data_IF_999956899817
#
_entry.id   IF_999956899817
#
_cell.length_a   1.000
_cell.length_b   1.000
_cell.length_c   1.000
_cell.angle_alpha   90.00
_cell.angle_beta   90.00
_cell.angle_gamma   90.00
#
_symmetry.space_group_name_H-M   'P 1'
#
loop_
_entity.id
_entity.type
_entity.pdbx_description
1 polymer ?
#
# COMPACT_ATOMS: atom_id res chain seq x y z
N UNK A 1 8.77 14.63 10.38
CA UNK A 1 7.13 14.50 10.11
C UNK A 1 6.45 14.31 11.64
N UNK A 2 7.15 14.04 12.69
CA UNK A 2 6.12 13.92 13.63
C UNK A 2 5.70 14.96 14.10
N UNK A 3 5.84 16.21 14.06
CA UNK A 3 5.78 17.62 15.02
C UNK A 3 4.76 17.62 13.93
N UNK A 4 4.64 17.50 12.55
CA UNK A 4 3.29 18.21 11.87
C UNK A 4 1.91 17.52 11.84
N UNK A 5 2.16 15.76 12.34
CA UNK A 5 1.42 14.49 12.24
C UNK A 5 0.79 14.67 13.86
N UNK A 6 1.66 15.53 14.85
CA UNK A 6 0.87 15.73 15.47
C UNK A 6 -0.19 16.67 16.13
N UNK A 7 0.02 17.57 15.38
CA UNK A 7 -1.20 18.90 15.26
C UNK A 7 -2.55 18.79 14.82
N UNK A 8 -2.46 17.45 14.25
CA UNK A 8 -3.34 16.50 13.36
C UNK A 8 -4.53 15.44 13.63
N UNK A 9 -4.26 14.85 14.83
CA UNK A 9 -3.99 13.49 15.51
C UNK A 9 -5.67 13.18 15.72
N UNK A 10 -6.42 14.14 15.58
CA UNK A 10 -7.72 14.20 15.82
C UNK A 10 -8.85 13.57 14.15
N UNK A 11 -7.60 14.09 12.98
CA UNK A 11 -8.33 14.15 11.75
C UNK A 11 -7.56 12.94 10.95
N UNK A 12 -8.44 12.46 10.08
CA UNK A 12 -7.85 11.70 9.16
C UNK A 12 -7.15 12.17 8.07
N UNK A 13 -5.69 11.83 7.82
CA UNK A 13 -4.53 12.61 7.06
C UNK A 13 -4.14 11.70 5.94
N UNK A 14 -4.49 12.50 4.82
CA UNK A 14 -3.55 11.93 3.49
C UNK A 14 -2.20 12.50 2.80
N UNK A 15 -1.54 11.96 3.34
CA UNK A 15 -0.08 12.36 3.26
C UNK A 15 0.49 11.72 1.67
N UNK A 16 0.55 12.89 0.86
CA UNK A 16 1.58 12.55 -0.52
C UNK A 16 2.66 12.31 -0.19
N UNK A 17 3.51 11.08 -0.84
CA UNK A 17 5.13 11.21 -0.79
C UNK A 17 5.55 10.49 -2.25
N UNK A 18 6.92 10.55 -2.39
CA UNK A 18 7.48 9.80 -3.10
C UNK A 18 8.02 8.26 -3.25
N UNK A 19 8.64 8.07 -3.90
CA UNK A 19 9.38 6.55 -3.47
C UNK A 19 10.40 6.32 -2.85
N UNK A 20 10.93 7.60 -2.62
CA UNK A 20 12.56 7.50 -1.80
C UNK A 20 11.97 7.91 0.19
N UNK A 21 10.39 7.81 0.25
CA UNK A 21 9.98 7.92 1.78
C UNK A 21 9.52 6.61 2.27
N UNK A 22 10.35 5.66 1.38
CA UNK A 22 9.89 3.97 2.12
C UNK A 22 10.98 3.88 3.44
N UNK A 23 10.46 2.87 3.93
CA UNK A 23 11.01 2.20 4.97
C UNK A 23 10.59 1.96 6.32
N UNK A 24 11.13 1.59 7.31
CA UNK A 24 10.60 1.03 8.83
C UNK A 24 9.77 1.93 9.30
N UNK A 25 10.00 3.55 9.53
CA UNK A 25 9.27 4.42 9.99
C UNK A 25 7.42 4.23 9.50
N UNK A 26 7.16 3.34 8.42
CA UNK A 26 5.86 3.37 7.96
C UNK A 26 5.01 2.59 8.48
N UNK A 27 5.72 1.36 9.56
CA UNK A 27 5.46 0.01 10.08
C UNK A 27 4.41 0.66 11.35
N UNK A 28 4.67 2.17 12.30
CA UNK A 28 4.24 3.14 13.51
C UNK A 28 3.28 3.84 12.71
N UNK A 29 2.89 3.84 11.20
CA UNK A 29 1.05 4.87 11.15
C UNK A 29 0.23 4.68 11.63
N UNK A 30 -0.18 6.05 12.78
CA UNK A 30 -1.40 5.74 12.75
C UNK A 30 -2.54 5.46 11.94
N UNK A 31 -3.71 4.55 12.09
CA UNK A 31 -4.81 4.69 11.08
C UNK A 31 -5.19 5.65 10.36
N UNK A 32 -5.09 6.53 11.11
CA UNK A 32 -5.75 7.63 10.66
C UNK A 32 -5.02 8.42 9.77
N UNK A 33 -3.72 8.06 9.53
CA UNK A 33 -3.26 8.16 8.51
C UNK A 33 -2.74 7.56 7.06
N UNK A 34 -3.20 7.80 5.90
CA UNK A 34 -2.88 7.10 4.65
C UNK A 34 -1.77 7.54 3.47
N UNK A 35 -1.00 7.24 3.40
CA UNK A 35 0.04 7.84 2.52
C UNK A 35 0.33 6.87 1.01
N UNK A 36 -0.69 7.80 -0.02
CA UNK A 36 -0.53 7.28 -1.46
C UNK A 36 0.97 7.67 -2.04
N UNK A 37 1.81 6.94 -2.47
CA UNK A 37 2.89 7.11 -2.99
C UNK A 37 3.09 6.15 -4.16
N UNK A 38 4.65 6.88 -5.17
CA UNK A 38 4.95 5.93 -5.95
C UNK A 38 5.88 4.49 -5.20
N UNK A 39 5.50 3.51 -5.76
CA UNK A 39 6.51 2.30 -5.38
C UNK A 39 7.74 2.73 -5.93
N UNK A 40 9.18 2.16 -4.72
CA UNK A 40 10.48 1.88 -6.17
C UNK A 40 10.18 0.76 -7.05
N UNK A 41 11.31 0.94 -7.75
CA UNK A 41 11.02 -0.22 -9.04
C UNK A 41 11.34 -1.71 -8.53
N UNK A 42 12.06 -2.02 -7.31
CA UNK A 42 12.83 -2.81 -6.52
C UNK A 42 11.36 -3.35 -5.70
N UNK A 43 10.80 -3.11 -5.59
CA UNK A 43 9.27 -3.37 -4.32
C UNK A 43 8.89 -4.84 -4.67
N UNK A 44 8.41 -5.60 -4.14
CA UNK A 44 8.25 -6.52 -4.06
C UNK A 44 6.60 -7.01 -3.40
N UNK A 45 5.24 -7.36 -4.07
CA UNK A 45 4.32 -7.00 -3.42
C UNK A 45 3.95 -8.71 -2.89
N UNK A 46 2.90 -9.06 -1.77
CA UNK A 46 2.64 -9.84 -1.91
C UNK A 46 0.64 -9.77 -1.23
N UNK A 47 0.15 -10.91 -1.55
CA UNK A 47 -0.84 -10.94 -1.37
C UNK A 47 -1.14 -10.65 0.37
N UNK A 48 -2.13 -10.27 1.23
CA UNK A 48 -2.19 -10.58 2.76
C UNK A 48 -2.07 -11.94 3.29
N UNK A 49 -1.85 -11.69 4.59
CA UNK A 49 -1.75 -12.75 5.15
C UNK A 49 -2.50 -13.71 5.50
N UNK A 50 -2.78 -14.90 5.09
CA UNK A 50 -4.30 -16.20 4.73
C UNK A 50 -4.27 -16.32 6.48
N UNK A 51 -5.92 -16.78 6.39
CA UNK A 51 -6.23 -16.93 7.96
C UNK A 51 -5.50 -18.34 8.66
N UNK A 52 -5.54 -18.31 10.02
CA UNK A 52 -5.00 -18.94 10.85
C UNK A 52 -5.48 -20.18 10.71
N UNK A 53 -5.06 -20.92 10.41
CA UNK A 53 -4.97 -22.78 10.06
C UNK A 53 -5.72 -23.42 11.05
N UNK A 54 -5.57 -22.80 12.17
CA UNK A 54 -5.65 -23.66 13.39
C UNK A 54 -4.87 -25.08 13.79
N UNK A 55 -3.50 -25.17 12.92
CA UNK A 55 -2.66 -26.21 13.33
C UNK A 55 -1.13 -25.10 14.23
N UNK A 56 -0.42 -26.81 14.51
CA UNK A 56 0.61 -26.10 15.17
C UNK A 56 1.54 -25.89 14.68
N UNK A 57 1.98 -24.45 14.85
CA UNK A 57 3.52 -24.32 14.02
C UNK A 57 3.05 -22.24 14.23
N UNK A 58 4.04 -21.85 13.41
CA UNK A 58 3.68 -20.43 13.04
C UNK A 58 2.75 -19.95 11.72
N UNK A 59 2.07 -19.04 12.37
CA UNK A 59 1.22 -18.82 11.50
C UNK A 59 1.70 -18.02 9.89
N UNK A 60 1.44 -17.98 8.87
CA UNK A 60 1.90 -17.27 7.92
C UNK A 60 1.51 -16.04 7.91
N UNK A 61 2.76 -15.11 7.57
CA UNK A 61 2.99 -13.49 7.58
C UNK A 61 2.32 -12.86 6.09
N UNK A 62 2.27 -13.52 5.65
CA UNK A 62 1.94 -13.00 4.30
C UNK A 62 1.78 -14.21 3.02
N UNK A 63 0.87 -13.80 2.07
CA UNK A 63 0.64 -14.50 1.40
C UNK A 63 1.25 -14.40 -0.37
N UNK A 64 0.65 -14.87 -0.82
CA UNK A 64 1.59 -15.49 -2.78
C UNK A 64 2.05 -13.69 -2.87
N UNK A 65 2.94 -13.84 -3.51
CA UNK A 65 3.82 -12.60 -4.13
C UNK A 65 2.55 -12.57 -5.65
N UNK A 66 2.46 -11.08 -5.65
CA UNK A 66 1.40 -10.88 -6.94
C UNK A 66 2.13 -10.33 -8.34
N UNK A 67 3.29 -11.08 -8.63
CA UNK A 67 4.17 -10.86 -10.00
C UNK A 67 4.80 -9.59 -10.00
N UNK A 68 4.97 -8.84 -11.01
CA UNK A 68 4.78 -7.78 -11.71
C UNK A 68 3.77 -7.04 -11.96
N UNK A 69 4.03 -5.44 -12.42
CA UNK A 69 2.65 -4.45 -12.63
C UNK A 69 2.11 -5.09 -13.72
N UNK A 70 3.07 -5.82 -14.98
CA UNK A 70 2.57 -5.77 -15.88
C UNK A 70 1.80 -7.23 -15.84
N UNK A 71 2.20 -7.99 -15.03
CA UNK A 71 1.10 -9.40 -14.43
C UNK A 71 0.21 -9.06 -14.01
N UNK A 72 0.18 -8.06 -13.30
CA UNK A 72 -1.13 -7.78 -12.49
C UNK A 72 -2.02 -6.86 -13.72
N UNK A 73 -1.31 -6.10 -14.62
CA UNK A 73 -2.15 -5.76 -15.53
C UNK A 73 -2.92 -6.47 -16.61
N UNK A 74 -2.27 -7.65 -16.71
CA UNK A 74 -2.63 -8.50 -17.51
C UNK A 74 -4.04 -9.18 -16.98
N UNK A 75 -4.61 -9.22 -15.68
CA UNK A 75 -5.60 -9.54 -15.00
C UNK A 75 -6.44 -8.52 -14.20
N UNK A 76 -6.20 -7.13 -14.58
CA UNK A 76 -7.15 -6.39 -13.70
C UNK A 76 -8.19 -5.87 -14.72
N UNK A 77 -8.97 -5.68 -14.31
CA UNK A 77 -10.32 -4.99 -14.46
C UNK A 77 -10.15 -3.62 -13.85
N UNK A 78 -10.00 -2.78 -14.93
CA UNK A 78 -9.80 -1.11 -15.10
C UNK A 78 -11.07 -0.19 -15.04
N UNK A 79 -11.17 0.56 -14.54
CA UNK A 79 -11.71 1.54 -14.57
C UNK A 79 -10.99 2.84 -15.26
N UNK A 80 -12.45 3.77 -15.99
CA UNK A 80 -11.44 4.77 -16.74
C UNK A 80 -12.25 6.21 -15.64
N UNK A 81 -11.26 6.53 -15.70
CA UNK A 81 -11.62 7.92 -14.07
C UNK A 81 -10.85 9.10 -15.40
N UNK A 82 -11.69 10.05 -15.11
CA UNK A 82 -10.86 11.64 -15.32
C UNK A 82 -10.47 12.14 -14.71
N UNK A 83 -9.29 12.56 -14.58
CA UNK A 83 -8.79 13.04 -13.71
C UNK A 83 -7.54 13.92 -14.21
N UNK A 84 -7.45 15.35 -13.14
CA UNK A 84 -6.80 16.37 -13.87
C UNK A 84 -5.07 15.87 -12.91
N UNK A 85 -4.01 16.14 -14.12
CA UNK A 85 -2.72 15.65 -13.99
C UNK A 85 -1.74 16.74 -14.58
N UNK A 86 -0.87 16.98 -13.67
CA UNK A 86 -0.18 18.13 -14.31
C UNK A 86 -0.43 19.43 -15.05
N UNK A 87 -1.70 19.77 -14.83
CA UNK A 87 -2.25 20.89 -15.43
C UNK A 87 -3.11 20.26 -16.53
N UNK A 88 -3.18 19.00 -17.28
CA UNK A 88 -4.14 18.32 -17.94
C UNK A 88 -5.30 17.34 -17.38
N UNK A 89 -6.61 17.73 -18.18
CA UNK A 89 -7.50 16.90 -17.79
C UNK A 89 -7.28 15.27 -18.69
N UNK A 90 -7.00 14.48 -18.64
CA UNK A 90 -7.40 13.21 -19.23
C UNK A 90 -7.76 11.95 -18.41
N UNK A 91 -8.47 11.10 -19.38
CA UNK A 91 -8.78 9.80 -18.94
C UNK A 91 -7.67 8.56 -18.96
N UNK A 92 -7.87 8.61 -17.04
CA UNK A 92 -6.80 7.26 -16.81
C UNK A 92 -7.46 5.95 -16.61
N UNK A 93 -6.62 4.84 -17.20
CA UNK A 93 -7.39 3.80 -16.76
C UNK A 93 -6.79 3.40 -15.18
N UNK A 94 -7.46 3.07 -14.09
CA UNK A 94 -6.82 2.41 -13.09
C UNK A 94 -7.48 1.32 -12.69
N UNK A 95 -7.04 0.11 -12.14
CA UNK A 95 -6.64 -0.82 -11.10
C UNK A 95 -6.93 -0.79 -9.89
N UNK A 96 -7.01 -1.47 -8.81
CA UNK A 96 -6.67 -1.28 -7.41
C UNK A 96 -6.47 -2.76 -7.19
N UNK A 97 -5.87 -3.07 -6.24
CA UNK A 97 -5.42 -4.17 -5.98
C UNK A 97 -5.24 -4.39 -3.78
N UNK A 98 -5.48 -5.12 -3.60
CA UNK A 98 -5.22 -5.43 -1.81
C UNK A 98 -3.92 -6.04 -1.89
N UNK A 99 -3.00 -5.31 -1.30
CA UNK A 99 -1.63 -5.98 -0.78
C UNK A 99 -0.71 -5.28 0.12
N UNK A 100 0.43 -6.57 0.47
CA UNK A 100 1.41 -6.49 1.77
C UNK A 100 2.20 -5.81 0.67
N UNK A 101 2.81 -4.48 1.38
CA UNK A 101 4.83 -4.34 1.15
C UNK A 101 5.13 -5.20 2.16
N UNK A 102 5.67 -5.98 2.54
CA UNK A 102 5.93 -6.53 3.98
C UNK A 102 7.95 -5.86 3.98
N UNK A 103 8.45 -5.31 3.25
CA UNK A 103 10.07 -5.02 3.57
C UNK A 103 9.55 -3.75 4.33
N UNK A 104 8.98 -2.39 3.81
CA UNK A 104 8.24 -1.37 4.28
C UNK A 104 7.24 -1.49 5.59
N UNK A 105 6.27 -2.18 5.81
CA UNK A 105 4.88 -1.98 6.41
C UNK A 105 5.54 -3.17 7.21
N UNK A 106 5.71 -4.50 7.58
CA UNK A 106 5.49 -5.95 8.23
C UNK A 106 4.25 -6.17 7.93
N UNK A 107 4.13 -7.75 8.51
CA UNK A 107 2.84 -8.16 8.87
C UNK A 107 1.81 -7.32 9.25
N UNK A 108 0.25 -7.02 8.56
CA UNK A 108 -0.80 -6.51 9.47
C UNK A 108 -0.97 -7.24 10.79
N UNK A 109 -0.81 -6.45 11.96
CA UNK A 109 -1.31 -7.18 13.01
C UNK A 109 -2.73 -7.71 12.82
N UNK A 110 -2.82 -8.90 12.87
CA UNK A 110 -4.21 -9.46 13.29
C UNK A 110 -4.93 -8.83 14.40
N UNK A 111 -6.32 -8.29 14.15
CA UNK A 111 -7.22 -7.60 15.00
C UNK A 111 -7.67 -8.63 15.82
#
# INVERSE_FOLDING_TARGET
MDRLLAVCLDRRLHVVADAAHHGRTLRHLPEAITVPRQLPASTVLFDLAPPLTGRRGRPRLKGARLGTPTDLAATATFTITRGKQYGRTDRARIAEAWCLWYGSFHPRPSA
#
